data_IF_904808899681
#
_entry.id   IF_904808899681
#
_cell.length_a   1.000
_cell.length_b   1.000
_cell.length_c   1.000
_cell.angle_alpha   90.00
_cell.angle_beta   90.00
_cell.angle_gamma   90.00
#
_symmetry.space_group_name_H-M   'P 1'
#
loop_
_entity.id
_entity.type
_entity.pdbx_description
1 polymer ?
#
# COMPACT_ATOMS: atom_id res chain seq x y z
N UNK A 1 24.03 10.78 18.58
CA UNK A 1 22.71 10.43 18.30
C UNK A 1 22.82 9.97 16.80
N UNK A 2 22.62 8.62 16.30
CA UNK A 2 22.52 9.00 14.75
C UNK A 2 21.41 9.35 13.82
N UNK A 3 22.02 10.01 12.81
CA UNK A 3 20.30 10.65 11.91
C UNK A 3 20.30 9.83 10.96
N UNK A 4 18.88 9.27 10.24
CA UNK A 4 18.43 8.46 9.58
C UNK A 4 19.06 8.77 8.21
N UNK A 5 18.94 10.09 7.90
CA UNK A 5 19.45 10.90 6.32
C UNK A 5 20.79 10.48 6.24
N UNK A 6 21.82 10.25 7.42
CA UNK A 6 23.35 10.66 7.09
C UNK A 6 23.39 8.68 7.10
N UNK A 7 22.83 7.45 7.18
CA UNK A 7 22.52 5.95 7.26
C UNK A 7 22.13 6.26 6.14
N UNK A 8 21.19 6.29 5.36
CA UNK A 8 20.35 6.09 4.07
C UNK A 8 21.20 6.62 3.13
N UNK A 9 22.11 7.72 3.10
CA UNK A 9 23.05 8.18 1.78
C UNK A 9 24.17 7.44 2.18
N UNK A 10 24.45 6.86 3.18
CA UNK A 10 26.25 5.96 3.38
C UNK A 10 25.71 4.84 2.74
N UNK A 11 24.57 3.82 3.10
CA UNK A 11 24.11 2.54 3.06
C UNK A 11 23.70 2.83 1.09
N UNK A 12 23.54 3.80 0.42
CA UNK A 12 23.42 4.09 -0.73
C UNK A 12 24.60 4.60 -1.71
N UNK A 13 26.12 4.50 -0.79
CA UNK A 13 27.20 5.06 -1.40
C UNK A 13 27.72 6.48 -1.79
N UNK A 14 26.35 7.08 -1.28
CA UNK A 14 25.97 8.38 -2.04
C UNK A 14 26.74 9.81 -0.83
N UNK A 15 27.28 10.54 -1.54
CA UNK A 15 27.92 12.27 -1.39
C UNK A 15 26.50 13.05 -0.48
N UNK A 16 27.13 13.57 -0.01
CA UNK A 16 26.30 14.68 0.87
C UNK A 16 25.81 15.71 -0.31
N UNK A 17 26.61 15.92 -1.55
CA UNK A 17 25.92 16.57 -2.47
C UNK A 17 25.30 16.00 -3.21
N UNK A 18 25.29 14.91 -3.52
CA UNK A 18 24.44 13.90 -4.39
C UNK A 18 22.92 13.97 -4.41
N UNK A 19 22.87 13.91 -2.91
CA UNK A 19 21.57 13.96 -1.80
C UNK A 19 20.86 15.10 -1.86
N UNK A 20 21.68 16.36 -1.57
CA UNK A 20 21.32 18.07 -2.39
C UNK A 20 20.57 18.45 -3.27
N UNK A 21 21.45 17.60 -4.23
CA UNK A 21 20.69 17.75 -5.60
C UNK A 21 19.34 17.25 -5.75
N UNK A 22 19.13 16.35 -5.47
CA UNK A 22 18.08 15.53 -5.55
C UNK A 22 16.83 16.50 -4.77
N UNK A 23 16.92 17.58 -3.45
CA UNK A 23 16.09 18.66 -3.15
C UNK A 23 16.46 19.26 -3.49
N UNK A 24 16.96 19.86 -4.47
CA UNK A 24 17.75 21.31 -5.26
C UNK A 24 18.04 21.86 -4.12
N UNK A 25 19.10 21.97 -2.92
CA UNK A 25 19.72 22.52 -1.98
C UNK A 25 21.16 22.26 -2.13
N UNK A 26 21.51 22.77 -1.09
CA UNK A 26 23.33 22.96 -1.11
C UNK A 26 23.52 21.84 0.15
N UNK A 27 24.79 21.54 -0.54
CA UNK A 27 25.84 20.04 0.38
C UNK A 27 25.99 20.52 1.59
N UNK A 28 25.96 22.08 2.21
CA UNK A 28 26.28 22.42 3.41
C UNK A 28 25.00 22.77 4.13
N UNK A 29 23.71 22.80 3.38
CA UNK A 29 22.59 22.72 3.64
C UNK A 29 21.99 21.80 4.41
N UNK A 30 22.58 20.42 3.67
CA UNK A 30 22.02 19.47 3.51
C UNK A 30 22.44 18.27 4.67
N UNK A 31 24.35 18.82 4.96
CA UNK A 31 24.66 18.21 6.52
C UNK A 31 24.02 19.06 6.80
N UNK A 32 23.77 20.29 7.15
CA UNK A 32 23.35 20.57 8.49
C UNK A 32 22.09 19.85 9.16
N UNK A 33 21.15 19.51 8.06
CA UNK A 33 20.44 17.89 8.10
C UNK A 33 20.95 17.03 9.17
N UNK A 34 21.87 16.63 8.32
CA UNK A 34 22.30 14.88 8.48
C UNK A 34 22.88 15.60 10.52
N UNK A 35 23.52 16.81 10.59
CA UNK A 35 24.02 17.15 11.54
C UNK A 35 23.08 17.97 13.02
N UNK A 36 21.69 17.84 12.49
CA UNK A 36 20.13 18.21 13.14
C UNK A 36 20.99 19.57 13.41
N UNK A 37 21.72 20.61 12.60
CA UNK A 37 22.08 22.18 12.65
C UNK A 37 20.75 22.85 12.08
N UNK A 38 19.59 22.46 11.47
CA UNK A 38 18.66 22.47 10.44
C UNK A 38 17.41 21.15 10.78
N UNK A 39 16.42 21.81 10.52
CA UNK A 39 15.21 20.82 9.95
C UNK A 39 14.93 21.07 8.48
N UNK A 40 14.66 19.82 8.31
CA UNK A 40 14.42 19.69 6.81
C UNK A 40 12.97 20.15 6.84
N UNK A 41 12.26 20.63 5.55
CA UNK A 41 11.34 20.96 5.16
C UNK A 41 10.20 20.01 4.83
N UNK A 42 9.15 19.53 5.11
CA UNK A 42 8.48 18.30 4.81
C UNK A 42 7.70 18.03 3.38
N UNK A 43 8.22 18.74 2.50
CA UNK A 43 8.22 18.87 1.08
C UNK A 43 9.93 17.60 0.67
N UNK A 44 10.80 18.38 1.22
CA UNK A 44 11.84 17.96 1.04
C UNK A 44 12.17 16.99 1.66
N UNK A 45 11.23 16.38 2.56
CA UNK A 45 10.88 14.82 3.45
C UNK A 45 10.96 14.18 3.04
N UNK A 46 9.41 14.21 1.78
CA UNK A 46 8.91 13.59 0.96
C UNK A 46 9.62 13.11 -0.21
N UNK A 47 10.52 13.79 -0.59
CA UNK A 47 10.94 13.76 -1.77
C UNK A 47 12.23 12.81 -1.35
N UNK A 48 12.95 12.93 0.08
CA UNK A 48 13.90 12.37 0.64
C UNK A 48 13.89 10.48 0.86
N UNK A 49 11.88 10.51 1.61
CA UNK A 49 11.75 9.28 1.63
C UNK A 49 11.11 8.50 0.51
N UNK A 50 10.55 9.14 -0.60
CA UNK A 50 10.24 8.52 -1.69
C UNK A 50 11.64 7.93 -2.28
N UNK A 51 12.77 9.11 -2.10
CA UNK A 51 13.83 8.83 -2.74
C UNK A 51 14.83 7.15 -2.29
N UNK A 52 14.70 6.99 -0.65
CA UNK A 52 15.26 5.52 -0.17
C UNK A 52 14.06 4.59 0.08
N UNK A 53 13.32 5.04 -0.50
CA UNK A 53 11.87 3.72 -0.45
C UNK A 53 11.84 3.82 1.29
N UNK A 54 12.21 4.74 1.94
CA UNK A 54 11.47 4.58 3.64
C UNK A 54 9.95 5.51 3.69
N UNK A 55 9.07 5.40 5.05
CA UNK A 55 8.11 6.31 5.60
C UNK A 55 9.39 7.95 5.59
N UNK A 56 8.52 8.89 5.42
CA UNK A 56 8.68 10.40 5.55
C UNK A 56 8.66 10.20 7.71
N UNK A 57 8.65 9.76 8.15
CA UNK A 57 8.39 9.09 10.24
C UNK A 57 9.54 8.59 10.13
N UNK A 58 10.11 7.82 9.74
CA UNK A 58 10.95 6.80 9.57
C UNK A 58 12.11 8.21 9.47
N UNK A 59 12.18 8.76 8.75
CA UNK A 59 13.55 9.64 7.60
C UNK A 59 13.84 10.74 9.11
N UNK A 60 12.17 11.16 9.06
CA UNK A 60 12.81 12.12 10.51
C UNK A 60 12.70 11.69 11.97
N UNK A 61 12.85 9.99 11.84
CA UNK A 61 13.34 9.27 13.63
C UNK A 61 11.91 9.81 14.85
N UNK A 62 10.57 10.18 14.15
CA UNK A 62 9.32 10.19 14.78
C UNK A 62 8.98 8.14 15.27
N UNK A 63 9.33 7.33 14.28
CA UNK A 63 9.27 6.09 14.44
C UNK A 63 10.58 5.24 14.00
N UNK A 64 10.99 4.34 14.88
CA UNK A 64 12.14 3.47 14.75
C UNK A 64 12.02 2.10 13.79
N UNK A 65 11.01 2.03 12.99
CA UNK A 65 10.69 0.66 11.90
C UNK A 65 11.05 1.94 10.34
N UNK A 66 11.98 0.94 9.73
CA UNK A 66 11.94 1.23 8.08
C UNK A 66 10.97 0.71 7.73
N UNK A 67 10.86 -0.63 8.03
CA UNK A 67 9.50 -1.42 7.13
C UNK A 67 7.99 -0.54 7.65
N UNK A 68 7.26 0.14 6.55
CA UNK A 68 6.18 -0.23 6.78
C UNK A 68 5.64 -1.52 6.30
N UNK A 69 5.77 -2.30 7.07
CA UNK A 69 4.57 -2.99 7.75
C UNK A 69 4.04 -3.04 8.91
N UNK A 70 2.68 -2.03 8.32
CA UNK A 70 1.83 -1.66 9.71
C UNK A 70 0.97 -3.23 9.99
N UNK A 71 1.87 -3.79 10.67
CA UNK A 71 1.43 -4.84 11.59
C UNK A 71 0.35 -4.04 12.72
N UNK A 72 0.42 -2.87 13.05
CA UNK A 72 -0.57 -2.09 14.03
C UNK A 72 -2.14 -2.04 12.74
N UNK A 73 -2.93 -2.88 13.00
CA UNK A 73 -4.45 -2.64 12.61
C UNK A 73 -4.69 -1.00 13.41
N UNK A 74 -4.72 -0.49 11.93
CA UNK A 74 -5.12 1.19 12.04
C UNK A 74 -6.68 0.71 12.37
N UNK A 75 -6.90 2.41 13.24
CA UNK A 75 -8.00 2.35 13.75
C UNK A 75 -9.54 1.61 12.99
N UNK A 76 -9.33 1.48 11.81
CA UNK A 76 -9.99 1.07 10.85
C UNK A 76 -10.05 -0.46 11.21
N UNK A 77 -8.58 -1.55 10.92
CA UNK A 77 -8.49 -2.34 11.15
C UNK A 77 -9.20 -3.05 12.38
N UNK A 78 -8.90 -1.87 13.25
CA UNK A 78 -9.54 -2.62 14.86
C UNK A 78 -10.61 -2.21 14.39
N UNK A 79 -11.26 -1.80 14.24
CA UNK A 79 -12.98 -2.01 14.21
C UNK A 79 -13.83 -3.10 13.16
N UNK A 80 -12.65 -3.09 12.14
CA UNK A 80 -12.97 -4.56 11.27
C UNK A 80 -13.22 -5.92 12.02
N UNK A 81 -11.63 -6.08 12.90
CA UNK A 81 -11.35 -7.21 13.23
C UNK A 81 -12.69 -7.59 14.79
N UNK A 82 -13.26 -6.77 15.40
CA UNK A 82 -13.97 -6.96 16.73
C UNK A 82 -15.43 -6.81 15.70
N UNK A 83 -15.82 -6.72 14.81
CA UNK A 83 -16.91 -7.40 14.52
C UNK A 83 -18.34 -6.02 13.88
N UNK A 84 -18.59 -6.53 13.15
CA UNK A 84 -19.88 -5.80 12.50
C UNK A 84 -19.89 -4.59 11.65
N UNK A 85 -18.80 -4.60 10.47
CA UNK A 85 -19.17 -3.74 9.67
C UNK A 85 -18.53 -4.16 8.52
N UNK A 86 -19.69 -4.15 7.64
CA UNK A 86 -19.04 -4.38 6.19
C UNK A 86 -19.32 -3.61 5.47
N UNK A 87 -18.22 -3.78 4.06
CA UNK A 87 -17.77 -3.07 3.22
C UNK A 87 -18.65 -2.31 2.53
N UNK A 88 -19.91 -2.80 2.91
CA UNK A 88 -21.06 -1.88 2.23
C UNK A 88 -21.57 -0.63 3.10
N UNK A 89 -21.39 -0.78 4.18
CA UNK A 89 -21.61 -0.44 5.28
C UNK A 89 -20.61 1.48 5.87
N UNK A 90 -19.44 1.09 5.36
CA UNK A 90 -18.15 1.85 5.02
C UNK A 90 -18.33 2.41 3.83
N UNK A 91 -19.02 2.27 2.74
CA UNK A 91 -18.99 2.56 1.70
C UNK A 91 -20.69 3.42 1.76
N UNK A 92 -21.17 3.26 2.32
CA UNK A 92 -22.46 4.28 2.16
C UNK A 92 -21.80 5.38 3.37
N UNK A 93 -21.19 4.89 4.60
CA UNK A 93 -21.31 5.93 5.52
C UNK A 93 -19.85 7.46 4.59
N UNK A 94 -19.32 7.07 3.94
CA UNK A 94 -17.93 7.81 3.38
C UNK A 94 -18.25 8.33 1.84
N UNK A 95 -18.81 7.94 1.51
CA UNK A 95 -19.40 8.16 0.09
C UNK A 95 -18.37 7.46 -1.13
N UNK A 96 -17.42 6.79 -0.32
CA UNK A 96 -16.36 6.15 -1.23
C UNK A 96 -16.68 4.67 -1.43
N UNK A 97 -16.99 4.23 -2.28
CA UNK A 97 -17.63 3.37 -3.49
C UNK A 97 -15.78 2.79 -3.21
N UNK A 98 -15.88 1.62 -2.32
CA UNK A 98 -14.87 0.41 -2.87
C UNK A 98 -15.24 -0.59 -3.62
N UNK A 99 -14.20 -0.54 -4.88
CA UNK A 99 -14.93 -1.13 -5.50
C UNK A 99 -13.84 -2.20 -5.98
N UNK A 100 -15.35 -3.57 -5.71
CA UNK A 100 -14.68 -4.69 -5.28
C UNK A 100 -13.98 -5.32 -6.49
N UNK A 101 -12.95 -5.58 -7.08
CA UNK A 101 -11.56 -5.77 -8.15
C UNK A 101 -12.69 -7.21 -9.27
N UNK A 102 -12.68 -8.67 -8.41
CA UNK A 102 -13.83 -9.21 -8.50
C UNK A 102 -14.91 -9.08 -9.39
N UNK A 103 -15.42 -8.34 -8.67
CA UNK A 103 -16.37 -7.48 -9.52
C UNK A 103 -16.60 -6.79 -10.80
N UNK A 104 -15.68 -6.07 -10.85
CA UNK A 104 -15.09 -5.30 -11.80
C UNK A 104 -14.66 -6.16 -13.32
N UNK A 105 -13.79 -6.85 -12.77
CA UNK A 105 -13.32 -8.06 -13.83
C UNK A 105 -14.27 -8.66 -14.20
N UNK A 106 -14.68 -9.29 -13.48
CA UNK A 106 -16.15 -9.96 -14.23
C UNK A 106 -16.92 -9.45 -15.33
N UNK A 107 -17.34 -7.79 -14.66
CA UNK A 107 -18.53 -7.32 -15.41
C UNK A 107 -18.16 -6.83 -16.47
N UNK A 108 -16.51 -6.85 -16.45
CA UNK A 108 -15.70 -6.14 -17.93
C UNK A 108 -15.49 -7.72 -19.22
N UNK A 109 -16.04 -8.45 -18.65
CA UNK A 109 -15.83 -10.13 -19.32
C UNK A 109 -17.60 -10.46 -19.79
N UNK A 110 -18.34 -9.49 -19.22
CA UNK A 110 -19.54 -9.43 -19.27
C UNK A 110 -20.00 -11.09 -19.05
N UNK A 111 -19.16 -11.14 -17.66
CA UNK A 111 -19.66 -13.02 -17.23
C UNK A 111 -20.77 -12.87 -15.90
N UNK A 112 -21.54 -13.84 -16.00
CA UNK A 112 -22.25 -14.22 -14.97
C UNK A 112 -21.57 -14.63 -13.82
N UNK A 113 -22.19 -14.86 -12.53
CA UNK A 113 -21.15 -15.86 -11.60
C UNK A 113 -21.21 -17.29 -11.28
N UNK A 114 -22.68 -17.75 -12.28
CA UNK A 114 -21.64 -19.35 -11.92
C UNK A 114 -20.98 -19.27 -13.36
N UNK A 115 -20.87 -18.60 -14.60
CA UNK A 115 -19.98 -18.71 -15.28
C UNK A 115 -18.19 -18.60 -14.85
N UNK A 116 -17.83 -17.91 -14.40
CA UNK A 116 -16.90 -17.71 -13.35
C UNK A 116 -16.94 -18.90 -11.95
N UNK A 117 -17.52 -19.27 -11.66
CA UNK A 117 -17.67 -20.49 -10.73
C UNK A 117 -17.49 -21.75 -11.00
N UNK A 118 -17.88 -21.68 -12.50
CA UNK A 118 -17.52 -22.43 -13.68
C UNK A 118 -15.80 -22.77 -14.19
N UNK A 119 -15.69 -21.70 -14.45
CA UNK A 119 -14.36 -21.86 -15.15
C UNK A 119 -13.25 -21.77 -13.98
N UNK A 120 -13.47 -21.16 -12.48
CA UNK A 120 -12.50 -21.65 -12.10
C UNK A 120 -12.33 -22.55 -10.95
N UNK A 121 -13.77 -23.06 -10.93
CA UNK A 121 -13.80 -24.21 -10.06
C UNK A 121 -13.81 -23.83 -8.67
N UNK A 122 -14.05 -22.42 -7.91
CA UNK A 122 -15.02 -21.69 -7.18
C UNK A 122 -16.34 -21.54 -6.96
N UNK A 123 -16.84 -21.86 -5.55
CA UNK A 123 -18.28 -21.74 -5.68
C UNK A 123 -18.80 -20.34 -5.63
N UNK A 124 -19.98 -20.68 -6.78
CA UNK A 124 -20.97 -19.15 -6.68
C UNK A 124 -20.83 -18.35 -5.41
N UNK A 125 -20.99 -19.12 -4.73
CA UNK A 125 -21.81 -18.58 -3.42
C UNK A 125 -20.13 -17.74 -3.08
N UNK A 126 -19.03 -18.37 -2.72
CA UNK A 126 -17.45 -17.92 -2.10
C UNK A 126 -17.42 -16.50 -3.39
N UNK A 127 -17.67 -16.70 -4.80
CA UNK A 127 -17.40 -15.66 -5.54
C UNK A 127 -18.86 -14.69 -5.11
N UNK A 128 -19.73 -14.63 -4.83
CA UNK A 128 -20.92 -13.75 -4.33
C UNK A 128 -20.23 -13.05 -3.24
N UNK A 129 -19.87 -13.97 -1.80
CA UNK A 129 -19.26 -13.47 -0.84
C UNK A 129 -17.80 -12.51 -1.05
N UNK A 130 -17.25 -12.92 -2.15
CA UNK A 130 -15.98 -12.21 -2.29
C UNK A 130 -16.51 -10.85 -2.81
N UNK A 131 -17.84 -10.54 -4.02
CA UNK A 131 -17.72 -9.52 -4.08
C UNK A 131 -18.74 -8.95 -3.23
N UNK A 132 -19.17 -9.20 -2.75
CA UNK A 132 -19.76 -8.40 -1.61
C UNK A 132 -18.69 -8.18 -0.41
N UNK A 133 -17.77 -8.54 -0.01
CA UNK A 133 -16.81 -8.00 1.03
C UNK A 133 -17.12 -8.78 2.36
N UNK A 134 -17.91 -10.20 2.26
CA UNK A 134 -18.41 -11.06 2.91
C UNK A 134 -17.26 -11.91 3.47
N UNK A 135 -16.38 -12.03 2.40
CA UNK A 135 -15.23 -12.86 2.72
C UNK A 135 -13.77 -12.11 1.95
N UNK A 136 -12.60 -13.16 2.19
CA UNK A 136 -11.79 -12.58 0.96
C UNK A 136 -10.99 -13.85 0.82
N UNK A 137 -10.81 -13.86 -0.31
CA UNK A 137 -10.13 -15.67 -1.35
C UNK A 137 -8.80 -15.52 -0.63
N UNK A 138 -8.46 -16.61 -0.16
CA UNK A 138 -7.46 -17.33 0.30
C UNK A 138 -6.59 -17.90 -0.74
N UNK A 139 -5.20 -17.79 -0.20
CA UNK A 139 -4.24 -17.46 -1.39
C UNK A 139 -4.47 -18.66 -2.42
N UNK A 140 -5.22 -20.08 -2.25
CA UNK A 140 -5.46 -20.78 -3.07
C UNK A 140 -6.30 -20.25 -4.28
N UNK A 141 -7.48 -19.88 -3.75
CA UNK A 141 -8.94 -19.41 -4.61
C UNK A 141 -8.62 -17.68 -4.98
N UNK A 142 -7.77 -16.86 -4.43
CA UNK A 142 -7.14 -15.56 -4.68
C UNK A 142 -5.79 -16.12 -6.37
N UNK A 143 -5.17 -17.11 -5.87
CA UNK A 143 -4.52 -17.37 -7.45
C UNK A 143 -5.46 -17.39 -8.45
N UNK A 144 -6.61 -19.10 -8.31
CA UNK A 144 -7.62 -19.16 -9.43
C UNK A 144 -8.16 -17.85 -10.05
N UNK A 145 -8.25 -17.09 -8.98
CA UNK A 145 -9.13 -15.98 -9.74
C UNK A 145 -8.39 -14.89 -10.85
N UNK A 146 -6.67 -14.69 -9.91
CA UNK A 146 -6.28 -13.83 -10.37
C UNK A 146 -5.37 -14.36 -11.92
N UNK A 147 -5.32 -15.51 -11.79
CA UNK A 147 -5.14 -16.50 -13.14
C UNK A 147 -5.96 -16.00 -13.68
N UNK A 148 -7.32 -16.44 -14.00
CA UNK A 148 -8.42 -16.49 -14.82
C UNK A 148 -8.71 -14.96 -15.16
N UNK A 149 -8.74 -13.97 -15.00
CA UNK A 149 -8.38 -12.43 -15.06
C UNK A 149 -7.29 -11.89 -15.82
N UNK A 150 -6.10 -12.63 -15.55
CA UNK A 150 -5.09 -12.61 -15.50
C UNK A 150 -4.25 -11.06 -15.47
N UNK A 151 -4.36 -10.91 -13.95
CA UNK A 151 -4.22 -10.18 -13.25
C UNK A 151 -3.15 -10.42 -11.62
N UNK A 152 -2.38 -9.49 -11.58
CA UNK A 152 -1.89 -9.72 -10.10
C UNK A 152 -2.79 -10.19 -9.12
N UNK A 153 -2.19 -10.80 -8.03
CA UNK A 153 -3.19 -11.22 -6.57
C UNK A 153 -3.02 -9.93 -5.88
N UNK A 154 -2.02 -9.57 -6.16
CA UNK A 154 -2.24 -7.60 -5.23
C UNK A 154 -3.57 -7.11 -5.95
N UNK A 155 -3.47 -6.56 -6.96
CA UNK A 155 -4.47 -5.97 -7.66
C UNK A 155 -6.02 -6.43 -7.50
N UNK A 156 -5.95 -7.73 -7.82
CA UNK A 156 -7.52 -8.46 -7.66
C UNK A 156 -7.85 -8.51 -6.02
N UNK A 157 -6.79 -8.25 -5.00
CA UNK A 157 -7.04 -8.02 -3.51
C UNK A 157 -7.44 -6.68 -3.20
N UNK A 158 -7.31 -5.52 -4.35
CA UNK A 158 -7.17 -4.04 -3.99
C UNK A 158 -6.05 -3.92 -2.96
N UNK A 159 -4.63 -4.24 -2.97
CA UNK A 159 -3.68 -3.88 -2.09
C UNK A 159 -2.79 -2.98 -2.49
N UNK A 160 -2.86 -2.88 -4.42
CA UNK A 160 -2.50 -2.49 -5.12
C UNK A 160 -2.78 -1.80 -6.80
N UNK A 161 -2.90 -0.41 -7.13
CA UNK A 161 -3.51 -0.26 -8.59
C UNK A 161 -2.76 -0.76 -10.15
N UNK A 162 -1.68 -1.36 -9.68
CA UNK A 162 -0.73 -2.48 -11.06
C UNK A 162 -1.26 -3.29 -11.47
N UNK A 163 -1.80 -3.55 -12.50
CA UNK A 163 -2.62 -5.05 -12.98
C UNK A 163 -1.73 -6.11 -13.23
N UNK A 164 -0.28 -5.81 -13.07
CA UNK A 164 0.74 -6.94 -13.34
C UNK A 164 1.77 -6.79 -12.08
#
# INVERSE_FOLDING_TARGET
MANRLKELRKDKGLTQSEVAKIINTTQSQYGKYENNKANISLKNSEILANYFGVSTAYLLGVYGNPDIKTNRLTNFQSLVKDGKLSLKEISAATGVTFENKVRVLRKDLDKTLEEVAKETGISRSAISSYENGYSIPKKENAKKLADYFGVSISYLLGIDDNLF
#
